data_IF_884645952834
#
_entry.id   IF_884645952834
#
_cell.length_a   1.000
_cell.length_b   1.000
_cell.length_c   1.000
_cell.angle_alpha   90.00
_cell.angle_beta   90.00
_cell.angle_gamma   90.00
#
_symmetry.space_group_name_H-M   'P 1'
#
loop_
_entity.id
_entity.type
_entity.pdbx_description
1 polymer ?
#
# COMPACT_ATOMS: atom_id res chain seq x y z
N UNK A 1 11.93 22.87 -10.40
CA UNK A 1 11.71 22.49 -8.95
C UNK A 1 9.74 22.81 -8.75
N UNK A 2 9.31 21.65 -7.74
CA UNK A 2 7.52 21.88 -8.01
C UNK A 2 7.63 23.04 -6.57
N UNK A 3 7.19 24.04 -7.07
CA UNK A 3 7.08 24.86 -5.61
C UNK A 3 5.64 25.12 -5.56
N UNK A 4 5.08 23.58 -4.78
CA UNK A 4 4.10 23.45 -4.09
C UNK A 4 3.89 24.40 -3.29
N UNK A 5 3.67 25.70 -3.56
CA UNK A 5 3.13 27.10 -2.37
C UNK A 5 1.72 26.47 -1.53
N UNK A 6 1.61 26.30 -0.30
CA UNK A 6 0.69 26.13 0.99
C UNK A 6 -0.53 26.76 0.12
N UNK A 7 -0.90 28.03 -0.76
CA UNK A 7 -2.08 28.78 -1.57
C UNK A 7 -2.33 27.27 -2.99
N UNK A 8 -1.50 27.34 -3.27
CA UNK A 8 -1.58 26.27 -4.48
C UNK A 8 -2.51 25.06 -4.51
N UNK A 9 -2.38 24.20 -3.07
CA UNK A 9 -2.38 23.31 -2.54
C UNK A 9 -4.31 23.36 -2.42
N UNK A 10 -4.20 24.28 -1.81
CA UNK A 10 -5.80 25.17 -1.39
C UNK A 10 -6.52 25.04 -2.52
N UNK A 11 -6.00 25.87 -3.41
CA UNK A 11 -7.13 26.38 -4.82
C UNK A 11 -7.23 24.65 -5.21
N UNK A 12 -6.93 24.13 -5.22
CA UNK A 12 -6.67 22.62 -6.20
C UNK A 12 -7.52 21.99 -5.16
N UNK A 13 -7.54 21.84 -3.92
CA UNK A 13 -8.36 21.49 -3.68
C UNK A 13 -10.09 21.85 -3.38
N UNK A 14 -10.06 23.04 -3.32
CA UNK A 14 -11.40 24.11 -3.50
C UNK A 14 -11.81 23.51 -4.69
N UNK A 15 -10.80 23.49 -5.64
CA UNK A 15 -11.57 23.05 -7.12
C UNK A 15 -11.61 21.97 -7.08
N UNK A 16 -11.14 20.47 -6.70
CA UNK A 16 -11.11 19.38 -7.01
C UNK A 16 -13.02 19.32 -5.97
N UNK A 17 -13.37 20.13 -4.38
CA UNK A 17 -14.31 19.42 -3.83
C UNK A 17 -15.46 20.03 -4.84
N UNK A 18 -15.41 21.30 -5.54
CA UNK A 18 -16.60 21.75 -6.53
C UNK A 18 -16.85 20.80 -7.53
N UNK A 19 -15.64 20.50 -8.14
CA UNK A 19 -15.74 19.60 -9.32
C UNK A 19 -16.55 18.38 -9.27
N UNK A 20 -16.31 17.57 -8.20
CA UNK A 20 -16.08 16.03 -7.93
C UNK A 20 -17.41 16.27 -6.87
N UNK A 21 -17.43 17.16 -5.75
CA UNK A 21 -18.20 17.51 -5.00
C UNK A 21 -17.19 16.71 -3.22
N UNK A 22 -17.65 17.39 -1.99
CA UNK A 22 -16.78 17.38 -0.83
C UNK A 22 -17.59 16.11 -0.35
N UNK A 23 -18.23 15.07 -0.71
CA UNK A 23 -18.83 13.98 -0.44
C UNK A 23 -18.63 12.65 -0.98
N UNK A 24 -18.10 13.09 -2.36
CA UNK A 24 -17.97 12.10 -3.28
C UNK A 24 -16.25 11.77 -3.36
N UNK A 25 -15.63 13.25 -3.40
CA UNK A 25 -14.18 12.64 -2.74
C UNK A 25 -13.81 11.68 -2.11
N UNK A 26 -14.34 11.45 -0.78
CA UNK A 26 -14.04 10.60 0.48
C UNK A 26 -15.01 9.12 -0.10
N UNK A 27 -15.87 8.80 -0.56
CA UNK A 27 -16.52 8.14 -1.56
C UNK A 27 -15.78 7.35 -2.12
N UNK A 28 -15.47 7.81 -3.45
CA UNK A 28 -14.43 7.28 -4.25
C UNK A 28 -13.30 7.22 -3.87
N UNK A 29 -11.94 7.61 -2.88
CA UNK A 29 -10.99 6.77 -2.46
C UNK A 29 -11.34 6.19 -1.05
N UNK A 30 -12.56 6.33 -0.82
CA UNK A 30 -12.59 4.23 0.59
C UNK A 30 -12.96 3.49 -0.58
N UNK A 31 -13.51 3.88 -2.22
CA UNK A 31 -13.73 2.39 -2.88
C UNK A 31 -12.80 2.21 -3.50
N UNK A 32 -12.03 3.03 -4.17
CA UNK A 32 -10.21 2.78 -4.50
C UNK A 32 -9.58 2.20 -3.24
N UNK A 33 -9.73 2.50 -2.23
CA UNK A 33 -8.67 1.94 -0.95
C UNK A 33 -9.17 0.58 -1.04
N UNK A 34 -10.52 0.03 -0.98
CA UNK A 34 -10.90 -0.75 -0.74
C UNK A 34 -10.32 -1.78 -1.55
N UNK A 35 -10.59 -1.76 -2.81
CA UNK A 35 -9.69 -2.56 -4.12
C UNK A 35 -8.66 -2.48 -4.15
N UNK A 36 -7.91 -1.39 -3.49
CA UNK A 36 -6.16 -1.50 -3.41
C UNK A 36 -6.18 -2.41 -2.42
N UNK A 37 -6.88 -2.43 -1.04
CA UNK A 37 -6.47 -3.46 0.08
C UNK A 37 -6.85 -4.74 -0.48
N UNK A 38 -7.54 -5.18 -0.86
CA UNK A 38 -7.33 -6.08 -1.50
C UNK A 38 -7.15 -7.30 -2.21
N UNK A 39 -6.36 -5.60 -3.48
CA UNK A 39 -4.90 -6.42 -4.45
C UNK A 39 -3.79 -5.95 -3.17
N UNK A 40 -3.67 -5.69 -1.91
CA UNK A 40 -2.53 -5.11 -1.76
C UNK A 40 -2.17 -6.56 -0.64
N UNK A 41 -3.37 -7.25 -0.23
CA UNK A 41 -3.46 -8.07 0.61
C UNK A 41 -3.35 -9.42 -0.05
N UNK A 42 -3.48 -9.90 -1.39
CA UNK A 42 -3.68 -10.76 -2.30
C UNK A 42 -1.84 -10.90 -2.53
N UNK A 43 -1.35 -9.96 -3.08
CA UNK A 43 0.64 -9.81 -2.97
C UNK A 43 0.87 -9.79 -1.66
N UNK A 44 0.93 -9.15 -0.55
CA UNK A 44 0.92 -9.93 0.92
C UNK A 44 0.88 -11.63 1.05
N UNK A 45 -0.19 -11.99 0.51
CA UNK A 45 -0.75 -13.67 0.86
C UNK A 45 0.85 -14.55 -0.23
N UNK A 46 0.52 -13.75 -0.92
CA UNK A 46 2.18 -14.27 -1.74
C UNK A 46 3.12 -14.56 -1.82
N UNK A 47 3.38 -13.17 -1.26
CA UNK A 47 4.96 -13.06 -0.85
C UNK A 47 4.96 -13.90 0.37
N UNK A 48 4.26 -13.75 1.69
CA UNK A 48 4.22 -14.85 2.29
C UNK A 48 4.12 -16.20 2.57
N UNK A 49 3.45 -16.77 1.29
CA UNK A 49 3.62 -18.17 0.91
C UNK A 49 5.28 -18.20 0.25
N UNK A 50 5.57 -17.37 -0.53
CA UNK A 50 7.16 -17.36 -1.39
C UNK A 50 7.73 -17.10 0.20
N UNK A 51 8.17 -16.05 1.05
CA UNK A 51 9.09 -15.78 2.22
C UNK A 51 8.70 -17.63 3.08
N UNK A 52 7.53 -18.22 3.27
CA UNK A 52 7.56 -18.92 4.08
C UNK A 52 8.22 -20.26 3.31
N UNK A 53 8.41 -20.49 1.95
CA UNK A 53 9.50 -21.27 1.23
C UNK A 53 11.31 -20.79 1.18
N UNK A 54 11.03 -19.86 1.29
CA UNK A 54 12.55 -19.43 1.29
C UNK A 54 12.63 -19.44 2.59
N UNK A 55 11.99 -18.99 3.56
CA UNK A 55 12.75 -19.01 4.80
C UNK A 55 12.95 -20.47 5.37
N UNK A 56 11.92 -21.26 4.65
CA UNK A 56 12.66 -23.00 5.07
C UNK A 56 14.17 -23.09 4.25
N UNK A 57 14.07 -22.37 3.65
CA UNK A 57 15.47 -22.79 2.52
C UNK A 57 16.72 -22.54 2.75
N UNK A 58 16.34 -21.13 4.11
CA UNK A 58 17.71 -20.66 5.09
C UNK A 58 18.05 -20.97 6.07
N UNK A 59 17.07 -21.93 6.94
CA UNK A 59 17.57 -21.86 8.14
C UNK A 59 17.88 -23.98 8.23
N UNK A 60 19.02 -24.21 7.84
CA UNK A 60 19.71 -25.27 7.86
C UNK A 60 20.40 -24.89 9.13
N UNK A 61 20.26 -24.94 10.22
CA UNK A 61 21.01 -24.86 11.39
C UNK A 61 21.59 -26.51 11.01
N UNK A 62 22.87 -26.79 10.35
CA UNK A 62 23.82 -27.81 10.55
C UNK A 62 23.37 -28.88 11.77
N UNK A 63 23.08 -30.20 11.47
CA UNK A 63 22.77 -31.05 13.00
C UNK A 63 24.14 -30.84 13.27
N UNK A 64 24.58 -30.65 14.51
CA UNK A 64 25.35 -32.00 15.39
C UNK A 64 26.15 -32.96 14.45
N UNK A 65 27.60 -32.42 14.99
CA UNK A 65 28.83 -33.57 15.33
C UNK A 65 30.03 -32.66 15.39
N UNK A 66 30.54 -32.32 16.82
CA UNK A 66 31.82 -33.08 17.57
C UNK A 66 31.45 -32.92 18.63
N UNK A 67 31.57 -34.09 19.78
CA UNK A 67 32.42 -34.56 20.42
C UNK A 67 33.54 -33.96 21.21
#
# INVERSE_FOLDING_TARGET
MLEISFWKIILVAVVALIVLGPEQLPRAARSVGRLLKELKKGLASVQKEIAGTIKTENDEPEKESDK
#
